data_IF_715927824045
#
_entry.id   IF_715927824045
#
_cell.length_a   1.000
_cell.length_b   1.000
_cell.length_c   1.000
_cell.angle_alpha   90.00
_cell.angle_beta   90.00
_cell.angle_gamma   90.00
#
_symmetry.space_group_name_H-M   'P 1'
#
loop_
_entity.id
_entity.type
_entity.pdbx_description
1 polymer ?
#
# COMPACT_ATOMS: atom_id res chain seq x y z
N UNK A 1 -43.96 30.55 -23.11
CA UNK A 1 -42.45 30.22 -23.94
C UNK A 1 -41.56 30.87 -22.96
N UNK A 2 -41.53 32.13 -22.49
CA UNK A 2 -41.07 33.35 -22.26
C UNK A 2 -40.59 32.64 -20.45
N UNK A 3 -41.15 32.28 -19.54
CA UNK A 3 -41.10 32.28 -18.48
C UNK A 3 -40.35 31.15 -18.33
N UNK A 4 -40.82 29.84 -19.11
CA UNK A 4 -40.27 28.56 -19.57
C UNK A 4 -37.93 29.07 -19.49
N UNK A 5 -37.81 29.99 -19.97
CA UNK A 5 -36.62 30.24 -20.61
C UNK A 5 -35.53 30.88 -19.72
N UNK A 6 -36.79 32.31 -18.87
CA UNK A 6 -36.20 32.51 -17.75
C UNK A 6 -35.42 31.42 -15.95
N UNK A 7 -36.69 30.59 -16.33
CA UNK A 7 -36.40 29.82 -15.23
C UNK A 7 -35.46 28.83 -15.39
N UNK A 8 -34.85 28.56 -16.28
CA UNK A 8 -34.24 27.47 -16.98
C UNK A 8 -32.73 27.91 -16.97
N UNK A 9 -32.55 29.57 -17.33
CA UNK A 9 -31.54 30.30 -17.46
C UNK A 9 -31.00 30.83 -15.73
N UNK A 10 -32.20 30.75 -14.69
CA UNK A 10 -31.83 30.69 -13.58
C UNK A 10 -31.32 29.10 -12.37
N UNK A 11 -31.66 27.90 -13.38
CA UNK A 11 -30.69 27.19 -13.01
C UNK A 11 -30.08 26.46 -13.40
N UNK A 12 -29.37 27.20 -14.13
CA UNK A 12 -27.88 26.70 -14.75
C UNK A 12 -26.58 27.38 -14.04
N UNK A 13 -26.68 28.51 -13.51
CA UNK A 13 -25.65 29.13 -12.40
C UNK A 13 -25.71 27.34 -10.93
N UNK A 14 -27.30 27.28 -10.93
CA UNK A 14 -26.95 26.37 -9.25
C UNK A 14 -26.27 24.82 -9.94
N UNK A 15 -26.83 24.53 -10.60
CA UNK A 15 -26.27 23.07 -11.45
C UNK A 15 -24.97 23.40 -12.03
N UNK A 16 -24.57 24.54 -12.79
CA UNK A 16 -23.03 24.60 -12.81
C UNK A 16 -21.73 24.93 -10.73
N UNK A 17 -22.88 25.61 -9.90
CA UNK A 17 -21.89 25.85 -8.43
C UNK A 17 -21.88 24.66 -8.32
N UNK A 18 -23.55 23.62 -7.99
CA UNK A 18 -23.20 22.14 -8.01
C UNK A 18 -22.33 21.18 -8.30
N UNK A 19 -22.56 21.42 -9.44
CA UNK A 19 -20.96 20.94 -10.59
C UNK A 19 -19.79 20.93 -10.20
N UNK A 20 -19.76 21.95 -9.70
CA UNK A 20 -18.06 22.63 -9.17
C UNK A 20 -17.71 22.41 -7.80
N UNK A 21 -18.88 22.38 -7.23
CA UNK A 21 -18.54 22.02 -5.52
C UNK A 21 -18.61 20.52 -5.25
N UNK A 22 -19.08 19.56 -6.65
CA UNK A 22 -19.47 17.67 -6.33
C UNK A 22 -18.17 17.29 -7.02
N UNK A 23 -17.66 17.79 -8.49
CA UNK A 23 -16.79 17.14 -9.38
C UNK A 23 -15.48 17.38 -9.76
N UNK A 24 -15.92 19.07 -9.47
CA UNK A 24 -14.57 19.90 -10.07
C UNK A 24 -13.52 19.66 -8.44
N UNK A 25 -14.14 19.62 -7.71
CA UNK A 25 -13.40 19.25 -6.03
C UNK A 25 -12.63 18.20 -6.18
N UNK A 26 -13.58 17.17 -6.33
CA UNK A 26 -12.36 15.60 -6.60
C UNK A 26 -11.44 15.77 -7.60
N UNK A 27 -11.49 16.34 -8.49
CA UNK A 27 -10.79 16.32 -9.76
C UNK A 27 -9.51 17.13 -9.38
N UNK A 28 -9.72 18.11 -8.74
CA UNK A 28 -8.53 18.47 -8.12
C UNK A 28 -7.31 18.23 -6.91
N UNK A 29 -8.26 17.73 -6.34
CA UNK A 29 -7.45 16.79 -4.98
C UNK A 29 -7.45 15.56 -6.36
N UNK A 30 -7.51 14.81 -6.96
CA UNK A 30 -6.64 13.67 -7.57
C UNK A 30 -5.36 14.34 -8.89
N UNK A 31 -5.32 16.04 -8.97
CA UNK A 31 -4.56 16.31 -9.68
C UNK A 31 -3.40 16.50 -8.33
N UNK A 32 -3.62 17.24 -7.12
CA UNK A 32 -2.82 17.25 -5.66
C UNK A 32 -2.39 15.96 -5.36
N UNK A 33 -3.31 14.98 -5.27
CA UNK A 33 -2.70 13.41 -4.89
C UNK A 33 -1.86 12.95 -5.85
N UNK A 34 -1.57 13.22 -7.44
CA UNK A 34 -1.06 13.06 -7.99
C UNK A 34 0.80 13.43 -8.02
N UNK A 35 1.02 14.54 -7.83
CA UNK A 35 2.18 15.46 -7.54
C UNK A 35 2.17 15.14 -6.25
N UNK A 36 1.83 14.56 -4.97
CA UNK A 36 1.92 13.94 -3.98
C UNK A 36 2.82 12.65 -4.12
N UNK A 37 2.17 11.92 -4.93
CA UNK A 37 2.77 10.36 -5.28
C UNK A 37 4.09 10.68 -5.79
N UNK A 38 3.99 11.73 -6.92
CA UNK A 38 5.37 11.92 -7.53
C UNK A 38 6.43 12.17 -6.47
N UNK A 39 6.23 13.27 -5.68
CA UNK A 39 6.82 13.91 -4.53
C UNK A 39 7.36 12.64 -4.11
N UNK A 40 6.53 12.05 -3.17
CA UNK A 40 7.10 10.42 -2.51
C UNK A 40 8.00 9.99 -2.90
N UNK A 41 7.78 9.25 -4.32
CA UNK A 41 8.86 8.61 -5.05
C UNK A 41 10.01 9.38 -5.70
N UNK A 42 10.34 10.70 -5.66
CA UNK A 42 11.31 11.15 -5.56
C UNK A 42 12.11 11.15 -4.08
N UNK A 43 11.37 11.25 -3.38
CA UNK A 43 11.94 11.20 -1.60
C UNK A 43 13.04 9.64 -1.54
N UNK A 44 11.90 8.63 -1.80
CA UNK A 44 12.20 7.58 -1.99
C UNK A 44 13.48 6.56 -3.12
N UNK A 45 13.68 7.62 -3.94
CA UNK A 45 14.36 7.28 -4.84
C UNK A 45 16.07 7.87 -4.37
N UNK A 46 16.12 8.93 -3.33
CA UNK A 46 17.21 9.28 -2.71
C UNK A 46 18.07 8.16 -2.20
N UNK A 47 19.33 8.14 -2.07
CA UNK A 47 20.07 7.87 -1.76
C UNK A 47 20.52 7.00 -0.33
N UNK A 48 19.72 8.06 0.29
CA UNK A 48 19.66 7.97 1.70
C UNK A 48 18.17 9.04 2.16
N UNK A 49 17.02 7.38 2.05
CA UNK A 49 15.62 7.91 2.01
C UNK A 49 15.50 8.30 3.70
N UNK A 50 14.69 9.64 3.81
CA UNK A 50 13.99 9.68 5.20
C UNK A 50 12.94 9.00 5.62
N UNK A 51 12.87 8.05 5.56
CA UNK A 51 11.36 7.06 5.51
C UNK A 51 10.55 7.94 6.81
N UNK A 52 10.58 8.30 7.73
CA UNK A 52 9.90 9.17 8.58
C UNK A 52 9.30 9.86 7.90
N UNK A 53 9.87 10.70 6.98
CA UNK A 53 8.96 11.67 6.46
C UNK A 53 8.46 11.02 5.06
N UNK A 54 8.92 10.02 4.64
CA UNK A 54 7.95 9.67 3.57
C UNK A 54 6.74 8.89 3.89
N UNK A 55 6.76 8.41 5.17
CA UNK A 55 5.53 8.17 5.84
C UNK A 55 4.32 9.05 6.24
N UNK A 56 4.96 10.19 6.76
CA UNK A 56 3.77 11.14 6.90
C UNK A 56 3.40 11.94 5.43
N UNK A 57 4.60 12.10 4.27
CA UNK A 57 3.70 12.13 3.15
C UNK A 57 2.82 11.44 2.76
N UNK A 58 2.54 9.85 2.65
CA UNK A 58 1.76 8.92 2.83
C UNK A 58 0.66 9.42 3.38
N UNK A 59 0.46 9.61 4.54
CA UNK A 59 -0.56 9.54 5.83
C UNK A 59 -1.15 10.97 5.00
N UNK A 60 -0.62 12.28 4.75
CA UNK A 60 -1.28 12.98 3.93
C UNK A 60 -1.66 12.53 2.90
N UNK A 61 -1.04 11.82 1.93
CA UNK A 61 -1.69 11.70 0.50
C UNK A 61 -3.08 11.01 1.08
N UNK A 62 -3.14 10.02 1.97
CA UNK A 62 -4.31 9.29 2.01
C UNK A 62 -5.33 10.13 2.97
N UNK A 63 -5.25 10.93 3.38
CA UNK A 63 -6.23 12.08 3.90
C UNK A 63 -6.28 13.18 2.80
N UNK A 64 -5.85 13.63 1.64
CA UNK A 64 -6.14 14.17 0.64
C UNK A 64 -7.03 13.36 -0.22
N UNK A 65 -7.37 12.07 -0.44
CA UNK A 65 -7.81 11.27 -1.51
C UNK A 65 -9.16 11.51 -1.29
N UNK A 66 -10.35 11.47 -1.96
CA UNK A 66 -11.67 11.99 -2.02
C UNK A 66 -12.46 10.50 -1.52
N UNK A 67 -13.49 10.45 -0.42
CA UNK A 67 -14.15 9.82 0.30
C UNK A 67 -14.21 8.59 -0.72
N UNK A 68 -15.02 9.06 -2.18
CA UNK A 68 -15.56 7.66 -2.94
C UNK A 68 -13.94 7.42 -3.84
N UNK A 69 -12.81 7.58 -3.09
CA UNK A 69 -12.02 7.00 -4.45
C UNK A 69 -11.93 5.42 -4.13
N UNK A 70 -11.70 5.31 -5.58
CA UNK A 70 -11.71 3.23 -5.86
C UNK A 70 -10.78 2.77 -4.69
N UNK A 71 -11.86 1.58 -4.85
CA UNK A 71 -10.60 1.08 -3.38
C UNK A 71 -9.49 0.14 -4.16
N UNK A 72 -9.23 0.14 -5.23
CA UNK A 72 -7.81 -0.72 -5.76
C UNK A 72 -6.72 0.75 -5.50
N UNK A 73 -7.18 2.51 -5.54
CA UNK A 73 -6.29 3.38 -5.07
C UNK A 73 -6.20 2.92 -4.07
N UNK A 74 -7.27 3.21 -3.34
CA UNK A 74 -6.49 3.19 -1.26
C UNK A 74 -5.91 2.26 -0.84
N UNK A 75 -6.27 0.68 -1.66
CA UNK A 75 -5.49 -0.31 -1.26
C UNK A 75 -3.93 -0.36 -2.29
N UNK A 76 -3.44 0.23 -2.82
CA UNK A 76 -2.12 0.56 -3.62
C UNK A 76 -1.57 2.01 -2.62
N UNK A 77 -2.05 2.55 -2.12
CA UNK A 77 -1.84 3.86 -1.33
C UNK A 77 -1.15 2.91 0.00
N UNK A 78 -1.85 2.23 0.63
CA UNK A 78 -1.52 1.97 2.15
C UNK A 78 -0.93 0.85 2.00
N UNK A 79 -0.76 0.08 0.79
CA UNK A 79 0.17 -1.11 0.23
C UNK A 79 1.66 -0.32 0.42
N UNK A 80 1.99 0.62 -0.55
CA UNK A 80 2.63 1.35 -0.78
C UNK A 80 3.77 2.40 0.67
N UNK A 81 2.70 2.95 1.62
CA UNK A 81 2.83 3.23 2.91
C UNK A 81 3.24 2.18 3.60
N UNK A 82 2.80 0.59 3.53
CA UNK A 82 3.16 -0.35 4.67
C UNK A 82 4.33 -0.89 4.00
N UNK A 83 4.67 -0.32 2.91
CA UNK A 83 6.55 -0.94 1.98
C UNK A 83 7.42 0.08 2.95
N UNK A 84 7.16 1.03 2.75
CA UNK A 84 8.03 2.62 3.63
C UNK A 84 8.45 2.10 5.32
N UNK A 85 6.78 1.51 5.54
CA UNK A 85 7.07 1.50 7.12
C UNK A 85 8.01 0.23 7.51
N UNK A 86 8.21 -0.84 6.58
CA UNK A 86 9.16 -1.88 6.56
C UNK A 86 10.57 -1.60 6.81
N UNK A 87 10.66 -0.26 6.09
CA UNK A 87 12.30 0.29 5.93
C UNK A 87 12.77 1.10 6.90
N UNK A 88 11.76 1.46 8.22
CA UNK A 88 12.05 1.96 9.13
C UNK A 88 11.60 0.41 10.36
N UNK A 89 12.36 -0.65 9.95
CA UNK A 89 11.67 -1.39 11.04
C UNK A 89 10.62 -1.92 11.88
N UNK A 90 9.80 -1.21 11.31
CA UNK A 90 8.83 -1.12 12.75
C UNK A 90 7.62 -2.32 11.56
N UNK A 91 8.58 -3.79 12.09
CA UNK A 91 7.69 -5.08 11.40
C UNK A 91 6.63 -5.73 11.64
N UNK A 92 6.55 -5.10 13.65
CA UNK A 92 5.35 -5.49 13.91
C UNK A 92 3.84 -4.86 13.33
N UNK A 93 3.74 -3.89 13.49
CA UNK A 93 2.79 -2.83 13.25
C UNK A 93 2.97 -2.62 11.34
N UNK A 94 3.80 -3.30 10.46
CA UNK A 94 3.75 -3.43 9.09
C UNK A 94 3.17 -4.79 8.83
N UNK A 95 2.90 -5.80 10.03
CA UNK A 95 2.35 -7.49 10.10
C UNK A 95 0.96 -6.98 10.37
N UNK A 96 0.67 -5.94 10.97
CA UNK A 96 -0.90 -6.43 11.47
C UNK A 96 -1.43 -5.30 10.29
N UNK A 97 -0.82 -3.89 9.70
CA UNK A 97 -1.87 -3.78 8.67
C UNK A 97 -2.09 -4.35 7.51
N UNK A 98 -0.63 -5.39 6.88
CA UNK A 98 -0.42 -6.17 5.65
C UNK A 98 -1.72 -7.58 5.83
N UNK A 99 -1.83 -8.00 7.21
CA UNK A 99 -2.90 -8.31 7.58
C UNK A 99 -4.39 -8.08 6.77
N UNK A 100 -4.83 -7.08 7.51
CA UNK A 100 -5.77 -6.21 7.54
C UNK A 100 -5.92 -5.88 5.96
N UNK A 101 -4.93 -5.41 5.30
CA UNK A 101 -5.16 -5.33 4.09
C UNK A 101 -5.43 -6.19 2.89
N UNK A 102 -4.70 -7.69 3.08
CA UNK A 102 -4.84 -8.89 2.97
C UNK A 102 -6.16 -9.06 2.75
N UNK A 103 -6.90 -9.20 3.63
CA UNK A 103 -8.45 -9.66 4.20
C UNK A 103 -9.18 -8.89 3.28
N UNK A 104 -8.92 -7.69 3.47
CA UNK A 104 -9.57 -6.49 2.91
C UNK A 104 -9.75 -6.35 1.07
N UNK A 105 -8.36 -6.64 0.43
CA UNK A 105 -8.30 -7.03 -0.64
C UNK A 105 -8.53 -8.16 -1.69
N UNK A 106 -8.49 -9.56 -0.33
CA UNK A 106 -8.91 -10.65 -1.08
C UNK A 106 -10.63 -10.36 -0.85
N UNK A 107 -11.53 -9.95 -0.29
CA UNK A 107 -12.61 -9.65 -0.03
C UNK A 107 -13.17 -8.72 -1.37
N UNK A 108 -12.46 -7.62 -1.61
CA UNK A 108 -12.76 -6.51 -2.79
C UNK A 108 -13.09 -7.03 -4.02
N UNK A 109 -11.55 -7.35 -4.42
CA UNK A 109 -10.93 -7.53 -5.45
C UNK A 109 -10.69 -9.16 -5.67
N UNK A 110 -10.57 -9.88 -4.89
CA UNK A 110 -10.37 -11.42 -5.26
C UNK A 110 -8.96 -11.72 -4.71
N UNK A 111 -8.77 -13.41 -4.03
CA UNK A 111 -7.47 -14.03 -4.01
C UNK A 111 -6.55 -13.77 -5.18
N UNK A 112 -6.50 -13.84 -6.41
CA UNK A 112 -5.82 -13.92 -7.32
C UNK A 112 -5.39 -12.54 -7.80
N UNK A 113 -6.29 -11.54 -7.17
CA UNK A 113 -6.04 -10.05 -7.92
C UNK A 113 -4.57 -10.00 -7.82
N UNK A 114 -4.38 -9.15 -8.85
CA UNK A 114 -2.42 -7.80 -8.90
C UNK A 114 -2.51 -7.56 -7.43
N UNK A 115 -3.25 -6.79 -6.84
CA UNK A 115 -3.27 -5.99 -5.73
C UNK A 115 -2.94 -7.16 -4.25
N UNK A 116 -4.04 -8.19 -4.42
CA UNK A 116 -4.18 -9.08 -3.48
C UNK A 116 -2.67 -9.78 -3.49
N UNK A 117 -2.51 -10.12 -4.44
CA UNK A 117 -0.71 -11.18 -4.47
C UNK A 117 0.26 -9.97 -3.97
N UNK A 118 0.29 -8.75 -4.73
CA UNK A 118 1.70 -7.82 -3.83
C UNK A 118 0.78 -7.27 -2.44
N UNK A 119 0.46 -7.47 -1.70
CA UNK A 119 0.15 -7.79 -0.40
C UNK A 119 0.48 -8.79 0.43
N UNK A 120 0.04 -9.78 -0.13
CA UNK A 120 0.64 -11.33 0.18
C UNK A 120 2.09 -11.02 0.18
N UNK A 121 2.45 -11.34 -0.92
CA UNK A 121 4.22 -10.52 -1.31
C UNK A 121 4.43 -10.50 0.01
N UNK A 122 4.03 -9.14 -0.09
CA UNK A 122 5.03 -7.79 1.12
C UNK A 122 4.32 -8.47 2.49
N UNK A 123 3.36 -8.74 2.75
CA UNK A 123 3.21 -9.87 4.12
C UNK A 123 4.10 -11.24 4.53
N UNK A 124 4.40 -12.01 3.15
CA UNK A 124 5.75 -12.76 3.44
C UNK A 124 7.16 -12.41 3.63
N UNK A 125 7.46 -11.10 3.09
CA UNK A 125 8.88 -10.29 3.15
C UNK A 125 8.80 -9.77 4.70
N UNK A 126 7.25 -9.11 5.10
CA UNK A 126 7.56 -8.86 6.87
C UNK A 126 8.05 -10.04 7.51
N UNK A 127 7.01 -11.15 7.64
CA UNK A 127 7.33 -12.08 8.52
C UNK A 127 8.77 -12.80 8.32
N UNK A 128 9.54 -12.70 6.83
CA UNK A 128 10.52 -13.17 6.78
C UNK A 128 11.57 -11.84 7.75
N UNK A 129 11.35 -11.25 7.89
CA UNK A 129 12.11 -10.07 8.64
C UNK A 129 12.16 -10.01 9.40
N UNK A 130 10.98 -10.29 10.67
CA UNK A 130 10.38 -10.69 11.70
C UNK A 130 11.17 -11.83 12.12
N UNK A 131 11.12 -12.87 11.40
CA UNK A 131 12.16 -14.40 11.62
C UNK A 131 13.44 -13.95 11.79
N UNK A 132 14.53 -12.89 11.03
CA UNK A 132 15.43 -12.58 10.61
C UNK A 132 15.96 -11.74 12.07
N UNK A 133 15.53 -10.41 12.20
CA UNK A 133 15.47 -9.85 13.58
C UNK A 133 15.37 -10.60 14.56
N UNK A 134 14.07 -11.74 14.97
CA UNK A 134 14.45 -11.86 16.27
C UNK A 134 15.68 -13.51 16.64
N UNK A 135 15.96 -13.75 15.05
CA UNK A 135 17.17 -14.56 15.72
C UNK A 135 18.62 -14.04 15.29
N UNK A 136 18.57 -12.68 14.61
CA UNK A 136 20.28 -11.94 15.35
C UNK A 136 19.93 -11.54 16.63
N UNK A 137 18.67 -11.10 17.42
CA UNK A 137 19.23 -10.70 18.45
C UNK A 137 18.91 -12.10 19.57
N UNK A 138 18.99 -13.15 19.01
CA UNK A 138 19.18 -14.27 19.92
C UNK A 138 17.66 -14.87 20.64
N UNK A 139 16.34 -14.46 20.08
CA UNK A 139 15.39 -15.15 20.48
C UNK A 139 15.34 -16.27 20.57
N UNK A 140 14.63 -17.01 21.48
CA UNK A 140 14.60 -18.64 21.56
C UNK A 140 13.53 -18.96 20.31
N UNK A 141 13.43 -19.95 20.11
CA UNK A 141 13.06 -20.66 18.91
C UNK A 141 11.47 -21.12 18.54
N UNK A 142 11.15 -20.87 19.62
CA UNK A 142 9.71 -20.91 20.05
C UNK A 142 9.32 -19.46 19.26
N UNK A 143 9.92 -18.45 19.70
CA UNK A 143 9.38 -16.71 19.21
C UNK A 143 9.21 -16.87 17.71
N UNK A 144 10.71 -17.11 17.08
CA UNK A 144 10.97 -16.71 15.40
C UNK A 144 10.42 -17.57 14.71
N UNK A 145 9.93 -19.30 15.00
CA UNK A 145 9.65 -20.27 14.08
C UNK A 145 8.17 -19.83 13.53
N UNK A 146 7.19 -19.48 14.30
CA UNK A 146 5.47 -19.40 13.66
C UNK A 146 5.70 -18.36 12.81
N UNK A 147 7.09 -17.46 12.62
CA UNK A 147 7.19 -16.38 11.49
C UNK A 147 7.79 -16.97 10.08
N UNK A 148 8.96 -17.70 10.40
CA UNK A 148 9.22 -18.44 9.37
C UNK A 148 8.51 -19.46 9.08
N UNK A 149 7.56 -19.73 9.69
CA UNK A 149 6.20 -21.04 9.18
C UNK A 149 5.24 -20.44 8.36
N UNK A 150 4.72 -18.86 8.90
CA UNK A 150 4.02 -18.25 8.06
C UNK A 150 4.49 -17.55 6.84
N UNK A 151 6.00 -17.43 6.83
CA UNK A 151 6.46 -16.89 5.26
C UNK A 151 6.54 -18.34 4.47
N UNK A 152 7.35 -19.35 4.67
CA UNK A 152 6.65 -20.51 4.21
C UNK A 152 5.30 -20.66 3.20
N UNK A 153 4.38 -20.50 4.16
CA UNK A 153 3.14 -21.34 3.95
C UNK A 153 2.56 -19.73 3.16
N UNK A 154 3.16 -18.85 3.14
CA UNK A 154 2.62 -17.66 1.97
C UNK A 154 3.53 -17.85 0.73
N UNK A 155 4.96 -18.31 0.70
CA UNK A 155 5.45 -18.26 -0.19
C UNK A 155 4.92 -19.25 -1.41
N UNK A 156 4.44 -21.04 -0.51
CA UNK A 156 4.08 -21.82 -1.11
C UNK A 156 2.47 -21.50 -1.82
N UNK A 157 1.92 -20.78 -0.81
CA UNK A 157 0.55 -20.25 -1.83
C UNK A 157 1.31 -19.40 -3.13
N UNK A 158 1.84 -18.49 -2.96
CA UNK A 158 2.21 -17.66 -4.44
C UNK A 158 3.03 -18.74 -5.54
N UNK A 159 3.73 -19.32 -4.99
CA UNK A 159 4.22 -20.79 -5.83
C UNK A 159 3.58 -21.11 -6.87
N UNK A 160 2.57 -21.93 -5.61
CA UNK A 160 1.08 -22.80 -6.22
C UNK A 160 0.61 -21.74 -7.30
N UNK A 161 0.16 -20.69 -7.44
CA UNK A 161 -0.54 -19.64 -8.29
C UNK A 161 0.34 -19.15 -9.08
N UNK A 162 1.69 -19.10 -9.56
CA UNK A 162 2.56 -18.76 -10.34
C UNK A 162 3.51 -19.55 -11.18
N UNK A 163 4.73 -19.09 -12.15
CA UNK A 163 5.31 -20.41 -12.70
C UNK A 163 5.87 -21.32 -11.81
N UNK A 164 6.58 -22.66 -12.10
CA UNK A 164 7.45 -23.47 -11.22
C UNK A 164 8.80 -22.86 -11.23
N UNK A 165 9.21 -22.71 -9.75
CA UNK A 165 10.68 -22.22 -8.98
C UNK A 165 10.55 -21.04 -8.80
N UNK A 166 9.14 -20.20 -8.63
CA UNK A 166 8.89 -18.73 -8.02
C UNK A 166 9.40 -19.15 -6.48
N UNK A 167 9.22 -19.91 -6.16
CA UNK A 167 9.45 -19.99 -4.14
C UNK A 167 10.81 -19.82 -3.76
N UNK A 168 11.97 -20.51 -4.53
CA UNK A 168 13.24 -20.19 -4.12
C UNK A 168 13.85 -18.78 -4.71
N UNK A 169 13.48 -18.03 -5.53
CA UNK A 169 13.29 -16.92 -6.46
C UNK A 169 12.75 -15.70 -5.40
N UNK A 170 11.83 -16.06 -4.65
CA UNK A 170 11.10 -15.17 -3.71
C UNK A 170 12.00 -15.05 -2.63
N UNK A 171 12.70 -16.50 -2.26
CA UNK A 171 13.27 -16.34 -1.28
C UNK A 171 14.59 -15.71 -0.75
N UNK A 172 14.99 -15.80 -2.16
CA UNK A 172 16.76 -15.36 -2.16
C UNK A 172 16.70 -14.02 -2.92
N UNK A 173 15.13 -13.11 -3.31
CA UNK A 173 14.98 -11.97 -3.26
C UNK A 173 14.83 -11.48 -2.23
N UNK A 174 14.06 -11.88 -1.13
CA UNK A 174 13.67 -10.99 0.28
C UNK A 174 14.92 -11.52 0.67
N UNK A 175 15.52 -12.14 0.82
CA UNK A 175 16.98 -12.26 1.70
C UNK A 175 17.76 -11.04 1.34
N UNK A 176 17.94 -10.69 0.39
CA UNK A 176 18.67 -9.63 -0.67
C UNK A 176 18.37 -8.17 -0.11
N UNK A 177 16.98 -8.46 0.10
CA UNK A 177 16.66 -6.93 0.22
C UNK A 177 16.75 -6.66 1.79
N UNK A 178 16.64 -7.70 2.25
CA UNK A 178 16.62 -7.83 3.84
C UNK A 178 17.66 -7.21 4.29
N UNK A 179 18.92 -7.85 3.75
CA UNK A 179 20.68 -7.47 4.21
C UNK A 179 20.93 -6.08 3.80
N UNK A 180 20.24 -5.58 2.68
CA UNK A 180 20.45 -3.97 2.30
C UNK A 180 19.63 -3.22 3.27
N UNK A 181 18.79 -3.34 3.90
CA UNK A 181 18.15 -2.69 4.95
C UNK A 181 18.48 -2.87 6.07
N UNK A 182 18.93 -3.41 6.93
CA UNK A 182 19.91 -4.18 7.91
C UNK A 182 21.59 -3.10 7.97
N UNK A 183 22.10 -2.82 6.27
CA UNK A 183 23.00 -1.89 6.35
C UNK A 183 23.02 -0.93 5.96
N UNK A 184 21.92 -0.29 6.54
CA UNK A 184 21.87 1.44 6.43
C UNK A 184 21.14 1.71 7.80
#
# INVERSE_FOLDING_TARGET
>A
MRKFFTLLWLLCPVAAVQYHFNEGQDELLRVQARRHVERIREMERLPEPDWPAILEAYDELSAMLPKNEAPLVQHQIRLARTKAQLETLDVAGAIEQLTDLLRESAQTHGETAKITRAVRETLGKAHYYATSLLKTSGAAEEEWRPFAERTRQIFRFLAEHQEPGALQKYEDRVAAEFAKTLEK
#
